data_IF_864718025449
#
_entry.id   IF_864718025449
#
_cell.length_a   1.000
_cell.length_b   1.000
_cell.length_c   1.000
_cell.angle_alpha   90.00
_cell.angle_beta   90.00
_cell.angle_gamma   90.00
#
_symmetry.space_group_name_H-M   'P 1'
#
loop_
_entity.id
_entity.type
_entity.pdbx_description
1 polymer ?
#
# COMPACT_ATOMS: atom_id res chain seq x y z
N UNK A 1 18.08 1.77 22.68
CA UNK A 1 17.21 0.27 22.73
C UNK A 1 18.36 -0.41 23.74
N UNK A 2 20.10 0.35 23.74
CA UNK A 2 20.68 -0.84 24.75
C UNK A 2 21.06 -0.19 25.75
N UNK A 3 20.35 0.83 26.29
CA UNK A 3 20.46 1.50 27.86
C UNK A 3 20.18 0.29 28.87
N UNK A 4 21.07 -0.19 29.86
CA UNK A 4 20.53 -1.07 30.27
C UNK A 4 19.60 -0.51 31.72
N UNK A 5 19.03 0.48 31.81
CA UNK A 5 18.24 0.64 32.79
C UNK A 5 16.83 1.14 32.19
N UNK A 6 16.40 0.49 30.96
CA UNK A 6 15.45 0.47 30.13
C UNK A 6 14.92 -1.04 30.34
N UNK A 7 14.03 -1.46 30.82
CA UNK A 7 13.28 -2.71 30.55
C UNK A 7 12.56 -3.15 30.00
N UNK A 8 12.12 -2.42 28.78
CA UNK A 8 11.00 -2.48 27.76
C UNK A 8 11.45 -1.53 26.66
N UNK A 9 11.58 -1.99 25.44
CA UNK A 9 11.63 -1.11 23.87
C UNK A 9 10.14 -1.29 23.12
N UNK A 10 9.24 -0.60 23.51
CA UNK A 10 8.36 -0.33 22.16
C UNK A 10 8.55 0.61 21.00
N UNK A 11 8.30 -0.31 19.83
CA UNK A 11 8.78 0.52 17.96
C UNK A 11 7.99 0.33 17.31
N UNK A 12 7.24 1.09 16.77
CA UNK A 12 6.94 1.13 15.67
C UNK A 12 7.49 1.09 14.52
N UNK A 13 7.73 0.44 12.84
CA UNK A 13 8.25 0.96 12.02
C UNK A 13 8.72 0.13 11.42
N UNK A 14 9.96 -0.35 10.36
CA UNK A 14 10.25 -1.65 9.32
C UNK A 14 11.14 -2.57 10.15
N UNK A 15 10.98 -3.73 9.52
CA UNK A 15 11.25 -5.07 10.13
C UNK A 15 12.69 -4.55 9.85
N UNK A 16 13.86 -4.18 9.05
CA UNK A 16 15.48 -3.86 9.53
C UNK A 16 15.40 -3.88 10.95
N UNK A 17 14.55 -2.51 11.18
CA UNK A 17 15.33 -1.84 12.12
C UNK A 17 14.56 -2.66 13.45
N UNK A 18 13.59 -2.87 13.09
CA UNK A 18 12.79 -3.60 14.50
C UNK A 18 13.85 -4.88 14.44
N UNK A 19 13.87 -5.87 13.78
CA UNK A 19 15.11 -6.72 13.68
C UNK A 19 16.46 -6.35 14.71
N UNK A 20 16.83 -4.92 14.19
CA UNK A 20 18.19 -4.46 14.81
C UNK A 20 17.51 -4.55 16.46
N UNK A 21 16.70 -3.50 16.67
CA UNK A 21 16.17 -3.24 18.07
C UNK A 21 15.79 -4.81 18.73
N UNK A 22 15.04 -5.86 18.08
CA UNK A 22 15.17 -7.32 18.84
C UNK A 22 16.37 -7.45 19.09
N UNK A 23 17.57 -7.82 18.22
CA UNK A 23 19.03 -8.31 18.33
C UNK A 23 19.42 -7.46 19.83
N UNK A 24 19.48 -5.65 19.67
CA UNK A 24 20.25 -5.11 20.68
C UNK A 24 19.36 -5.25 22.06
N UNK A 25 18.18 -5.37 22.36
CA UNK A 25 17.25 -5.72 23.38
C UNK A 25 17.71 -6.89 24.30
N UNK A 26 18.02 -8.42 23.23
CA UNK A 26 18.87 -9.36 24.11
C UNK A 26 19.89 -9.48 24.80
N UNK A 27 20.48 -8.75 24.44
CA UNK A 27 22.15 -8.52 25.46
C UNK A 27 21.59 -8.11 26.77
N UNK A 28 20.68 -7.48 26.98
CA UNK A 28 19.92 -6.96 28.17
C UNK A 28 18.78 -7.87 28.81
N UNK A 29 18.18 -8.87 28.25
CA UNK A 29 16.85 -9.75 27.65
C UNK A 29 15.88 -8.73 28.37
N UNK A 30 16.23 -7.31 27.26
CA UNK A 30 14.59 -6.54 27.91
C UNK A 30 13.45 -7.13 27.03
N UNK A 31 12.27 -7.06 27.17
CA UNK A 31 11.21 -7.39 26.72
C UNK A 31 11.35 -6.26 25.18
N UNK A 32 10.10 -6.72 23.84
CA UNK A 32 10.29 -5.76 22.99
C UNK A 32 8.72 -6.10 22.57
N UNK A 33 7.81 -4.44 22.53
CA UNK A 33 7.05 -4.83 21.42
C UNK A 33 7.11 -3.99 20.22
N UNK A 34 6.63 -4.85 19.25
CA UNK A 34 7.43 -4.58 17.93
C UNK A 34 6.55 -4.74 16.97
N UNK A 35 5.76 -3.23 16.08
CA UNK A 35 4.79 -3.31 15.59
C UNK A 35 5.18 -2.66 14.03
N UNK A 36 5.23 -3.56 13.43
CA UNK A 36 6.16 -3.19 12.18
C UNK A 36 4.94 -3.64 10.35
N UNK A 37 5.32 -3.51 9.75
CA UNK A 37 5.15 -3.41 8.25
C UNK A 37 4.49 -5.04 8.04
N UNK A 38 3.33 -4.81 6.90
CA UNK A 38 2.94 -6.20 6.73
C UNK A 38 2.33 -6.39 5.30
N UNK A 39 1.85 -7.65 4.66
CA UNK A 39 1.14 -7.78 3.71
C UNK A 39 -0.14 -8.02 3.69
N UNK A 40 -1.63 -7.66 4.28
CA UNK A 40 -2.54 -8.44 4.60
C UNK A 40 -3.39 -8.68 4.34
N UNK A 41 -3.64 -9.77 3.97
CA UNK A 41 -5.20 -10.53 3.33
C UNK A 41 -5.65 -9.88 3.65
N UNK A 42 -6.98 -9.43 2.88
CA UNK A 42 -8.68 -8.96 2.21
C UNK A 42 -9.41 -10.33 1.89
N UNK A 43 -9.44 -11.15 2.22
CA UNK A 43 -10.35 -12.27 1.80
C UNK A 43 -12.34 -12.46 1.46
N UNK A 44 -12.49 -12.48 0.70
CA UNK A 44 -13.54 -12.22 -0.04
C UNK A 44 -14.64 -13.49 -0.48
N UNK A 45 -15.41 -13.56 0.10
CA UNK A 45 -16.63 -14.81 -0.19
C UNK A 45 -17.83 -14.58 -0.98
N UNK A 46 -18.28 -15.49 -1.92
CA UNK A 46 -19.22 -14.92 -2.84
C UNK A 46 -20.37 -14.47 -2.25
N UNK A 47 -21.05 -15.00 -1.05
CA UNK A 47 -21.60 -14.51 0.38
C UNK A 47 -21.82 -12.87 0.54
N UNK A 48 -20.71 -12.65 0.24
CA UNK A 48 -20.40 -10.69 1.05
C UNK A 48 -21.15 -10.10 0.57
N UNK A 49 -21.87 -8.79 1.04
CA UNK A 49 -22.54 -7.62 0.23
C UNK A 49 -21.22 -7.05 -0.53
N UNK A 50 -21.82 -7.04 -1.77
CA UNK A 50 -21.13 -6.67 -2.69
C UNK A 50 -20.21 -5.19 -2.80
N UNK A 51 -21.41 -4.66 -2.70
CA UNK A 51 -20.78 -2.85 -2.93
C UNK A 51 -20.01 -2.94 -1.16
N UNK A 52 -20.13 -3.47 -0.25
CA UNK A 52 -19.56 -3.16 0.67
C UNK A 52 -18.64 -3.77 0.44
N UNK A 53 -18.39 -4.86 0.37
CA UNK A 53 -16.95 -5.51 0.47
C UNK A 53 -15.80 -4.89 -0.32
N UNK A 54 -16.68 -4.15 -2.13
CA UNK A 54 -15.65 -3.61 -3.15
C UNK A 54 -14.99 -2.07 -2.62
N UNK A 55 -15.71 -1.42 -1.09
CA UNK A 55 -15.56 -0.36 -0.74
C UNK A 55 -14.71 -0.48 0.34
N UNK A 56 -15.24 -1.47 1.18
CA UNK A 56 -13.87 -2.00 2.45
C UNK A 56 -12.32 -2.67 1.78
N UNK A 57 -12.50 -2.94 0.42
CA UNK A 57 -11.13 -3.65 0.01
C UNK A 57 -10.36 -1.95 -0.49
N UNK A 58 -11.14 -0.99 -1.30
CA UNK A 58 -10.52 -0.12 -1.80
C UNK A 58 -9.88 0.87 -0.66
N UNK A 59 -10.93 1.24 0.62
CA UNK A 59 -10.20 1.72 1.41
C UNK A 59 -8.72 1.14 2.29
N UNK A 60 -9.64 -0.26 2.42
CA UNK A 60 -8.25 -1.11 3.25
C UNK A 60 -7.09 -0.81 2.49
N UNK A 61 -7.01 -1.02 1.40
CA UNK A 61 -5.97 -0.60 0.21
C UNK A 61 -5.26 0.85 -0.14
N UNK A 62 -6.09 1.51 -0.26
CA UNK A 62 -5.52 2.79 -0.48
C UNK A 62 -5.36 3.93 0.45
N UNK A 63 -6.30 3.83 1.31
CA UNK A 63 -5.78 4.88 2.84
C UNK A 63 -4.44 5.41 2.78
N UNK A 64 -4.32 6.34 3.35
CA UNK A 64 -3.23 6.94 3.40
C UNK A 64 -1.92 6.70 2.12
N UNK A 65 -2.65 6.59 0.92
CA UNK A 65 -1.82 5.90 0.07
C UNK A 65 -1.32 4.46 0.54
N UNK A 66 -2.09 3.92 0.70
CA UNK A 66 -1.48 2.30 1.14
C UNK A 66 -0.52 2.20 2.34
N UNK A 67 0.03 3.26 2.76
CA UNK A 67 0.90 3.20 3.81
C UNK A 67 0.51 3.16 5.03
N UNK A 68 0.15 2.04 5.56
CA UNK A 68 -0.43 1.37 7.02
C UNK A 68 0.00 0.15 6.92
N UNK A 69 0.30 0.12 8.16
CA UNK A 69 1.02 -1.58 8.52
C UNK A 69 -0.39 -2.74 8.78
N UNK A 70 -1.65 -2.13 8.77
CA UNK A 70 -2.93 -2.76 8.26
C UNK A 70 -3.37 -2.97 7.22
N UNK A 71 -2.97 -2.49 6.16
CA UNK A 71 -3.76 -2.03 4.62
C UNK A 71 -3.52 -3.57 4.43
N UNK A 72 -5.04 -3.82 3.88
CA UNK A 72 -5.66 -5.10 3.14
C UNK A 72 -5.05 -5.32 1.48
N UNK A 73 -3.66 -4.83 1.63
CA UNK A 73 -3.24 -4.47 0.04
C UNK A 73 -3.34 -6.31 -0.69
N UNK A 74 -3.73 -7.70 -0.17
CA UNK A 74 -3.57 -8.44 -0.86
C UNK A 74 -5.10 -9.29 -0.29
N UNK A 75 -5.96 -8.83 -1.78
CA UNK A 75 -7.50 -9.33 -2.24
C UNK A 75 -7.24 -10.61 -2.26
N UNK A 76 -7.81 -11.24 -1.57
CA UNK A 76 -8.40 -12.72 -2.35
C UNK A 76 -9.68 -13.09 -2.44
N UNK A 77 -10.14 -12.92 -3.77
CA UNK A 77 -11.69 -13.19 -4.04
C UNK A 77 -11.93 -14.40 -4.51
N UNK A 78 -12.98 -14.85 -3.99
CA UNK A 78 -13.63 -16.37 -4.31
C UNK A 78 -13.69 -16.18 -5.85
N UNK A 79 -13.29 -16.90 -6.72
CA UNK A 79 -13.38 -17.45 -7.99
C UNK A 79 -14.43 -17.25 -8.71
N UNK A 80 -15.77 -17.22 -8.19
CA UNK A 80 -17.18 -17.16 -9.12
C UNK A 80 -17.16 -15.47 -8.79
N UNK A 81 -16.32 -14.95 -8.00
CA UNK A 81 -16.71 -13.41 -7.80
C UNK A 81 -15.95 -12.57 -8.42
N UNK A 82 -14.63 -13.19 -9.30
CA UNK A 82 -13.30 -12.43 -9.18
C UNK A 82 -13.50 -11.25 -10.27
N UNK A 83 -14.18 -11.91 -11.21
CA UNK A 83 -13.95 -10.30 -12.35
C UNK A 83 -14.78 -9.24 -12.30
N UNK A 84 -16.10 -9.78 -11.69
CA UNK A 84 -17.05 -8.79 -11.11
C UNK A 84 -16.30 -8.05 -10.19
N UNK A 85 -15.70 -8.61 -9.25
CA UNK A 85 -15.04 -7.86 -8.38
C UNK A 85 -14.12 -6.26 -9.19
N UNK A 86 -13.06 -7.60 -9.45
CA UNK A 86 -11.78 -6.36 -9.95
C UNK A 86 -12.73 -5.37 -10.59
N UNK A 87 -13.35 -5.72 -12.20
CA UNK A 87 -14.09 -4.69 -12.91
C UNK A 87 -14.27 -3.18 -11.95
N UNK A 88 -15.18 -3.62 -10.45
CA UNK A 88 -15.90 -2.80 -10.18
C UNK A 88 -14.98 -2.22 -9.17
N UNK A 89 -13.80 -2.39 -8.61
CA UNK A 89 -12.65 -2.52 -7.60
C UNK A 89 -11.63 -1.48 -8.71
N UNK A 90 -11.56 -1.81 -10.07
CA UNK A 90 -10.99 -0.74 -10.82
C UNK A 90 -11.49 0.82 -10.81
N UNK A 91 -12.78 0.22 -11.53
CA UNK A 91 -14.19 1.68 -11.71
C UNK A 91 -13.76 1.95 -10.39
N UNK A 92 -13.91 2.05 -9.32
CA UNK A 92 -13.81 2.89 -7.82
C UNK A 92 -12.49 3.23 -8.30
N UNK A 93 -11.56 2.65 -7.89
CA UNK A 93 -9.53 3.12 -7.95
C UNK A 93 -9.84 4.09 -8.92
N UNK A 94 -9.90 3.73 -9.60
CA UNK A 94 -9.89 5.13 -11.34
C UNK A 94 -10.98 6.61 -10.32
N UNK A 95 -11.65 6.52 -9.65
CA UNK A 95 -12.02 7.82 -9.10
C UNK A 95 -11.79 8.69 -7.95
N UNK A 96 -10.30 7.47 -7.38
CA UNK A 96 -9.78 8.34 -6.28
C UNK A 96 -9.13 9.39 -6.71
N UNK A 97 -9.55 10.31 -5.77
CA UNK A 97 -8.73 12.36 -5.96
C UNK A 97 -7.58 11.74 -4.89
N UNK A 98 -6.12 12.36 -5.82
CA UNK A 98 -5.09 12.24 -5.27
C UNK A 98 -4.64 13.95 -5.24
N UNK A 99 -4.09 14.20 -3.95
CA UNK A 99 -3.60 15.86 -4.00
C UNK A 99 -3.11 15.85 -2.84
N UNK A 100 -2.49 17.03 -2.33
CA UNK A 100 -1.74 18.19 -1.27
C UNK A 100 -2.53 17.82 0.19
N UNK A 101 -1.79 18.29 1.32
CA UNK A 101 -2.59 18.08 2.22
C UNK A 101 -3.53 19.53 2.60
N UNK A 102 -3.43 20.48 2.21
CA UNK A 102 -4.66 21.38 1.85
C UNK A 102 -5.50 21.20 0.81
N UNK A 103 -5.47 20.16 0.32
CA UNK A 103 -6.57 20.27 -0.75
C UNK A 103 -7.69 19.24 -0.50
N UNK A 104 -8.88 20.11 -0.30
CA UNK A 104 -10.37 19.67 0.65
C UNK A 104 -10.44 18.94 -0.07
N UNK A 105 -10.51 18.34 -1.89
CA UNK A 105 -11.38 17.38 -2.65
C UNK A 105 -10.11 16.21 -3.10
N UNK A 106 -8.95 15.99 -2.23
CA UNK A 106 -8.15 15.15 -2.27
C UNK A 106 -8.40 14.01 -1.31
N UNK A 107 -8.67 12.82 -1.69
CA UNK A 107 -9.19 11.80 -0.73
C UNK A 107 -7.99 10.82 -0.38
N UNK A 108 -6.86 11.16 -1.08
CA UNK A 108 -5.28 10.35 -0.35
C UNK A 108 -4.15 11.73 -1.10
N UNK A 109 -3.06 11.41 -0.35
CA UNK A 109 -1.67 12.11 -0.56
C UNK A 109 -0.98 11.73 -1.35
N UNK A 110 0.27 12.13 -1.16
CA UNK A 110 1.68 11.47 -1.24
C UNK A 110 2.25 10.26 -0.89
N UNK A 111 2.92 10.24 -1.33
CA UNK A 111 4.27 8.78 -0.97
C UNK A 111 4.96 9.54 0.40
N UNK A 112 5.63 8.79 1.40
CA UNK A 112 6.56 9.54 2.21
C UNK A 112 7.86 10.22 1.56
N UNK A 113 8.40 9.70 0.63
CA UNK A 113 9.89 10.30 0.18
C UNK A 113 9.57 10.09 -1.50
N UNK A 114 10.76 10.58 -2.48
CA UNK A 114 11.30 9.78 -3.23
C UNK A 114 11.27 8.50 -3.66
N UNK A 115 12.05 8.15 -2.47
CA UNK A 115 12.89 6.56 -2.76
C UNK A 115 12.25 5.68 -2.44
N UNK A 116 10.53 6.12 -1.91
CA UNK A 116 9.85 4.80 -1.14
C UNK A 116 8.67 5.16 -2.40
N UNK A 117 8.66 6.37 -3.66
CA UNK A 117 7.98 5.97 -4.69
C UNK A 117 8.81 5.35 -5.61
N UNK A 118 9.98 5.81 -5.56
CA UNK A 118 10.94 4.45 -6.22
C UNK A 118 10.91 3.15 -6.15
N UNK A 119 10.79 2.72 -4.92
CA UNK A 119 10.64 1.29 -4.61
C UNK A 119 9.45 0.82 -4.81
N UNK A 120 8.53 1.86 -4.17
CA UNK A 120 6.55 1.02 -5.33
C UNK A 120 6.92 1.17 -6.40
N UNK A 121 7.98 1.78 -7.44
CA UNK A 121 7.42 1.78 -8.62
C UNK A 121 8.18 0.73 -9.03
N UNK A 122 9.16 0.49 -8.99
CA UNK A 122 10.06 -1.15 -8.50
C UNK A 122 9.64 -2.45 -8.37
N UNK A 123 8.43 -2.56 -7.32
CA UNK A 123 7.83 -3.89 -7.21
C UNK A 123 6.80 -3.99 -8.55
N UNK A 124 6.25 -2.89 -8.72
CA UNK A 124 4.98 -2.73 -10.03
C UNK A 124 5.74 -3.21 -11.50
N UNK A 125 7.13 -2.60 -11.59
CA UNK A 125 7.21 -3.36 -12.54
C UNK A 125 7.99 -4.40 -12.74
N UNK A 126 8.79 -4.85 -11.40
CA UNK A 126 8.70 -6.33 -11.34
C UNK A 126 7.56 -7.23 -11.05
N UNK A 127 6.46 -6.86 -10.97
CA UNK A 127 5.11 -7.23 -11.39
C UNK A 127 5.00 -7.47 -12.81
N UNK A 128 5.13 -6.70 -13.44
CA UNK A 128 4.45 -6.77 -14.51
C UNK A 128 5.27 -7.99 -15.15
N UNK A 129 7.09 -7.85 -15.17
CA UNK A 129 7.98 -8.71 -15.90
C UNK A 129 8.02 -9.89 -15.23
N UNK A 130 6.97 -10.11 -14.19
CA UNK A 130 6.93 -11.51 -13.47
C UNK A 130 5.50 -12.07 -13.67
N UNK A 131 5.32 -11.32 -15.22
CA UNK A 131 3.79 -11.94 -15.87
C UNK A 131 2.59 -11.32 -15.60
N UNK A 132 2.09 -10.28 -13.92
CA UNK A 132 1.23 -10.55 -13.60
C UNK A 132 0.47 -9.07 -14.78
N UNK A 133 -0.91 -8.75 -14.27
CA UNK A 133 -1.50 -7.73 -15.12
C UNK A 133 -1.77 -6.58 -14.26
N UNK A 134 -1.33 -5.15 -14.51
CA UNK A 134 -1.56 -4.43 -14.25
C UNK A 134 -2.97 -3.29 -14.76
N UNK A 135 -3.94 -3.18 -13.99
CA UNK A 135 -5.11 -2.92 -14.16
C UNK A 135 -5.54 -2.07 -14.07
N UNK A 136 -5.02 -1.05 -13.27
CA UNK A 136 -4.82 0.81 -13.20
C UNK A 136 -3.62 1.02 -12.73
N UNK A 137 -3.19 2.36 -12.86
CA UNK A 137 -2.22 3.31 -12.34
C UNK A 137 -0.54 2.69 -12.89
N UNK A 138 -0.12 1.95 -12.18
CA UNK A 138 1.21 1.59 -12.42
C UNK A 138 2.33 2.19 -12.96
N UNK A 139 2.11 3.78 -12.44
CA UNK A 139 3.64 4.27 -12.72
C UNK A 139 2.94 5.55 -11.31
N UNK A 140 4.46 6.43 -11.67
CA UNK A 140 4.04 8.01 -10.95
C UNK A 140 3.21 9.02 -11.67
N UNK A 141 2.38 9.96 -10.87
CA UNK A 141 2.14 10.82 -11.38
C UNK A 141 2.91 11.71 -12.07
N UNK A 142 2.29 12.81 -13.28
CA UNK A 142 2.78 13.94 -13.82
C UNK A 142 2.11 14.64 -13.23
N UNK A 143 2.47 15.90 -14.04
CA UNK A 143 1.45 17.23 -13.88
C UNK A 143 0.42 17.00 -14.92
N UNK A 144 0.71 16.63 -15.95
CA UNK A 144 -0.17 15.95 -16.67
C UNK A 144 -1.68 15.28 -15.79
N UNK A 145 -1.53 14.74 -14.81
CA UNK A 145 -2.12 14.14 -13.95
C UNK A 145 -3.01 15.03 -13.07
N UNK A 146 -2.86 16.05 -13.10
CA UNK A 146 -2.99 17.49 -11.76
C UNK A 146 -4.50 17.78 -12.52
N UNK A 147 -5.06 17.97 -14.01
CA UNK A 147 -5.86 17.73 -14.54
C UNK A 147 -7.20 16.71 -14.67
N UNK A 148 -6.39 15.90 -14.86
CA UNK A 148 -6.64 14.34 -15.34
C UNK A 148 -7.69 13.09 -14.03
N UNK A 149 -7.75 12.08 -14.67
CA UNK A 149 -8.85 11.43 -14.10
C UNK A 149 -8.39 11.43 -12.51
N UNK A 150 -7.26 11.64 -11.92
CA UNK A 150 -6.89 11.52 -10.52
C UNK A 150 -6.63 13.07 -10.23
N UNK A 151 -6.10 13.85 -10.68
CA UNK A 151 -6.45 14.88 -10.07
C UNK A 151 -7.46 16.00 -9.49
N UNK A 152 -7.08 17.02 -8.48
CA UNK A 152 -7.87 17.87 -8.30
C UNK A 152 -8.42 18.98 -8.99
N UNK A 153 -6.91 19.38 -9.62
CA UNK A 153 -6.76 20.49 -10.18
C UNK A 153 -6.09 21.70 -9.55
N UNK A 154 -5.79 21.30 -8.32
CA UNK A 154 -5.37 22.43 -6.97
C UNK A 154 -3.91 22.30 -7.06
N UNK A 155 -3.40 20.57 -6.89
CA UNK A 155 -2.56 20.54 -6.76
C UNK A 155 -1.33 19.72 -7.77
N UNK A 156 -0.33 20.02 -8.09
CA UNK A 156 0.53 19.82 -9.42
C UNK A 156 1.39 18.82 -8.85
N UNK A 157 0.95 17.02 -9.94
CA UNK A 157 1.16 16.07 -9.06
C UNK A 157 2.62 15.90 -9.36
N UNK A 158 2.95 16.28 -10.17
CA UNK A 158 3.98 16.09 -11.24
C UNK A 158 5.61 16.42 -10.07
N UNK A 159 5.14 17.55 -9.22
CA UNK A 159 5.97 18.21 -8.50
C UNK A 159 6.42 17.41 -7.08
N UNK A 160 4.80 16.44 -7.35
CA UNK A 160 5.60 15.68 -5.87
C UNK A 160 5.66 14.12 -5.91
N UNK A 161 5.79 13.66 -4.68
CA UNK A 161 5.80 12.33 -4.52
C UNK A 161 4.65 11.30 -4.79
N UNK A 162 3.86 11.58 -5.78
CA UNK A 162 2.24 10.73 -6.08
C UNK A 162 3.26 9.43 -6.96
N UNK A 163 2.22 8.41 -6.32
CA UNK A 163 2.10 7.35 -7.68
C UNK A 163 0.59 6.98 -7.57
N UNK A 164 0.24 6.64 -9.07
CA UNK A 164 -1.12 6.55 -9.63
C UNK A 164 -1.72 5.26 -8.44
N UNK A 165 -2.95 4.72 -8.15
CA UNK A 165 -3.61 3.79 -7.43
C UNK A 165 -3.24 3.07 -8.53
N UNK A 166 -2.98 1.86 -8.11
CA UNK A 166 -2.00 1.01 -8.68
C UNK A 166 -3.35 -0.79 -8.62
N UNK A 167 -3.28 -1.46 -9.59
CA UNK A 167 -4.39 -2.69 -9.24
C UNK A 167 -3.38 -3.65 -9.99
N UNK A 168 -2.99 -5.30 -9.00
CA UNK A 168 -2.12 -5.61 -9.63
C UNK A 168 -2.97 -7.17 -9.62
N UNK A 169 -3.37 -7.97 -10.74
CA UNK A 169 -4.22 -8.95 -11.19
C UNK A 169 -3.60 -9.99 -11.69
N UNK A 170 -3.78 -11.49 -11.13
CA UNK A 170 -2.78 -12.62 -11.66
C UNK A 170 -1.29 -12.85 -11.08
N UNK A 171 -1.47 -12.16 -9.51
CA UNK A 171 -0.43 -12.18 -9.02
C UNK A 171 -0.19 -13.66 -8.55
N UNK A 172 0.77 -14.43 -8.12
CA UNK A 172 0.98 -15.54 -7.83
C UNK A 172 2.12 -15.34 -6.68
N UNK A 173 1.96 -16.32 -5.65
CA UNK A 173 2.57 -16.40 -4.51
C UNK A 173 3.73 -16.03 -4.67
N UNK A 174 4.48 -16.78 -5.61
CA UNK A 174 6.26 -16.65 -5.93
C UNK A 174 6.80 -15.10 -6.26
N UNK A 175 5.73 -14.28 -6.74
CA UNK A 175 5.84 -12.99 -7.30
C UNK A 175 6.57 -12.14 -6.20
N UNK A 176 7.43 -11.57 -6.44
CA UNK A 176 8.08 -10.33 -5.46
C UNK A 176 6.72 -9.72 -4.46
N UNK A 177 6.33 -8.88 -5.96
CA UNK A 177 5.09 -7.73 -5.17
C UNK A 177 3.92 -8.75 -4.27
N UNK A 178 3.78 -9.93 -4.22
CA UNK A 178 3.40 -10.50 -3.33
C UNK A 178 3.76 -11.07 -2.09
N UNK A 179 5.25 -11.45 -2.03
CA UNK A 179 5.98 -12.16 -1.07
C UNK A 179 6.81 -11.15 -0.34
N UNK A 180 6.92 -9.86 -1.11
CA UNK A 180 8.05 -9.05 -0.01
C UNK A 180 7.54 -7.69 0.36
N UNK A 181 7.66 -7.55 1.50
CA UNK A 181 7.05 -6.29 2.22
C UNK A 181 7.42 -5.16 1.78
N UNK A 182 7.09 -4.57 0.43
CA UNK A 182 7.38 -3.19 -0.08
C UNK A 182 7.15 -2.22 0.32
N UNK A 183 5.80 -2.04 1.27
CA UNK A 183 5.38 -1.00 2.59
C UNK A 183 6.27 -0.82 3.88
N UNK A 184 6.85 -1.15 3.89
CA UNK A 184 8.02 -1.62 5.51
C UNK A 184 8.63 -0.23 5.19
N UNK A 185 8.12 0.61 6.01
CA UNK A 185 8.63 2.01 5.74
C UNK A 185 10.11 2.00 6.64
#
# INVERSE_FOLDING_TARGET
>A
SQHPDVDMVSFTGGLVTGKIIAKNAAETVKRTALELGGKNPNVIFADADFDVAVDNALNGAFFHSGQVCSAGSRIVVEESLHDKFVDALVERANKIKIGGPTDEKAETGPLISAEHREKVAAYVDKAREQGAKILTGGRAATSEDTNGQHGTGTTDLGAGVYYLPTIIDGATREMDCVHDLSLIH
#
